data_IF_879950920056
#
_entry.id   IF_879950920056
#
_cell.length_a   1.000
_cell.length_b   1.000
_cell.length_c   1.000
_cell.angle_alpha   90.00
_cell.angle_beta   90.00
_cell.angle_gamma   90.00
#
_symmetry.space_group_name_H-M   'P 1'
#
loop_
_entity.id
_entity.type
_entity.pdbx_description
1 polymer ?
#
# COMPACT_ATOMS: atom_id res chain seq x y z
N UNK A 1 2.95 -15.21 -2.22
CA UNK A 1 3.24 -14.45 -1.35
C UNK A 1 3.28 -14.92 -0.03
N UNK A 2 4.13 -13.85 0.99
CA UNK A 2 4.92 -14.84 2.40
C UNK A 2 3.75 -14.49 3.31
N UNK A 3 2.72 -15.44 3.74
CA UNK A 3 1.76 -15.21 4.83
C UNK A 3 1.87 -14.62 5.85
N UNK A 4 1.22 -13.68 6.58
CA UNK A 4 1.54 -12.71 7.81
C UNK A 4 0.38 -12.96 8.76
N UNK A 5 1.13 -12.99 10.07
CA UNK A 5 -0.09 -13.40 11.07
C UNK A 5 -1.00 -12.42 11.00
N UNK A 6 -2.01 -11.86 11.63
CA UNK A 6 -3.42 -11.17 11.84
C UNK A 6 -2.63 -9.92 12.41
N UNK A 7 -1.76 -10.48 13.66
CA UNK A 7 -0.82 -9.06 14.03
C UNK A 7 -0.03 -8.45 13.31
N UNK A 8 0.78 -9.05 12.49
CA UNK A 8 1.29 -8.31 11.39
C UNK A 8 0.75 -7.57 10.46
N UNK A 9 -0.46 -8.12 9.60
CA UNK A 9 -1.17 -7.22 9.32
C UNK A 9 -1.79 -6.22 9.97
N UNK A 10 -2.50 -6.29 11.20
CA UNK A 10 -3.14 -5.07 12.12
C UNK A 10 -1.57 -3.90 11.95
N UNK A 11 -0.60 -4.39 12.75
CA UNK A 11 1.14 -3.39 12.66
C UNK A 11 1.10 -2.98 11.34
N UNK A 12 0.97 -3.22 10.28
CA UNK A 12 1.25 -2.90 8.88
C UNK A 12 0.34 -2.02 8.69
N UNK A 13 -1.36 -1.71 8.84
CA UNK A 13 -1.94 -0.81 8.73
C UNK A 13 -2.22 0.58 9.39
N UNK A 14 -1.59 -0.34 11.01
CA UNK A 14 -1.36 1.38 11.92
C UNK A 14 -0.21 2.09 11.29
N UNK A 15 0.95 1.23 10.58
CA UNK A 15 2.23 2.15 9.99
C UNK A 15 1.70 2.24 8.78
N UNK A 16 0.39 2.07 8.44
CA UNK A 16 0.40 2.80 6.66
C UNK A 16 -0.17 4.47 7.13
N UNK A 17 -1.05 3.87 8.18
CA UNK A 17 -1.66 5.12 8.89
C UNK A 17 -0.75 6.30 9.74
N UNK A 18 0.50 6.03 9.72
CA UNK A 18 1.85 7.32 10.21
C UNK A 18 2.08 6.73 11.89
N UNK A 19 1.71 5.66 12.20
CA UNK A 19 2.37 5.78 13.28
C UNK A 19 3.90 5.00 13.40
N UNK A 20 4.65 5.65 13.68
CA UNK A 20 6.35 5.76 13.55
C UNK A 20 6.79 4.99 14.32
N UNK A 21 6.09 4.15 15.59
CA UNK A 21 6.66 3.23 16.84
C UNK A 21 6.23 2.25 15.75
N UNK A 22 4.91 1.51 15.22
CA UNK A 22 5.10 0.59 14.89
C UNK A 22 5.88 0.18 13.37
N UNK A 23 6.22 1.25 13.03
CA UNK A 23 7.42 1.00 11.52
C UNK A 23 8.41 0.52 12.58
N UNK A 24 8.97 1.60 13.44
CA UNK A 24 10.05 1.04 14.37
C UNK A 24 9.87 -0.60 14.40
N UNK A 25 8.65 -0.87 15.21
CA UNK A 25 8.46 -2.30 15.59
C UNK A 25 8.25 -3.48 14.39
N UNK A 26 7.89 -3.16 13.44
CA UNK A 26 8.14 -4.15 12.24
C UNK A 26 9.69 -4.32 11.50
N UNK A 27 10.59 -3.04 11.34
CA UNK A 27 11.48 -3.27 11.45
C UNK A 27 12.69 -3.95 11.95
N UNK A 28 12.78 -3.96 13.22
CA UNK A 28 12.85 -4.66 14.65
C UNK A 28 12.44 -6.16 14.56
N UNK A 29 11.20 -6.57 14.29
CA UNK A 29 11.15 -8.03 14.32
C UNK A 29 10.72 -8.37 12.86
N UNK A 30 11.99 -8.18 12.00
CA UNK A 30 12.05 -8.65 10.66
C UNK A 30 10.79 -8.83 9.75
N UNK A 31 10.01 -7.54 9.24
CA UNK A 31 9.55 -6.94 8.45
C UNK A 31 9.64 -5.29 7.59
N UNK A 32 11.09 -5.89 7.40
CA UNK A 32 11.62 -4.46 6.52
C UNK A 32 10.83 -4.06 5.72
N UNK A 33 10.50 -5.24 4.51
CA UNK A 33 9.76 -4.49 3.64
C UNK A 33 7.90 -4.04 3.87
N UNK A 34 7.46 -4.40 5.29
CA UNK A 34 6.05 -3.50 5.37
C UNK A 34 6.78 -1.92 6.04
N UNK A 35 7.94 -2.31 6.40
CA UNK A 35 8.01 -0.44 7.13
C UNK A 35 8.23 0.41 6.07
N UNK A 36 9.32 -0.31 5.20
CA UNK A 36 9.79 0.42 3.81
C UNK A 36 8.62 0.84 2.85
N UNK A 37 7.42 -0.38 2.98
CA UNK A 37 6.28 -0.07 2.20
C UNK A 37 5.70 1.47 2.25
N UNK A 38 5.51 1.80 3.60
CA UNK A 38 4.85 2.98 4.00
C UNK A 38 5.75 4.37 3.83
N UNK A 39 7.29 4.14 3.15
CA UNK A 39 7.97 5.32 3.04
C UNK A 39 7.83 4.73 1.82
N UNK A 40 7.61 4.49 0.90
CA UNK A 40 7.52 4.22 -0.46
C UNK A 40 6.41 4.60 -1.18
N UNK A 41 5.13 4.56 -0.58
CA UNK A 41 4.32 4.87 -0.74
C UNK A 41 3.67 6.62 -0.78
N UNK A 42 4.77 7.64 0.17
CA UNK A 42 5.39 8.67 0.13
C UNK A 42 6.41 8.75 -0.74
N UNK A 43 6.96 8.22 -1.69
CA UNK A 43 7.79 8.14 -3.07
C UNK A 43 9.14 8.24 -2.97
N UNK A 44 9.47 7.89 -1.47
CA UNK A 44 10.61 7.73 -0.97
C UNK A 44 12.02 6.22 -1.39
N UNK A 45 12.63 7.11 -2.81
CA UNK A 45 13.03 6.64 -3.69
C UNK A 45 14.23 5.11 -3.10
N UNK A 46 14.88 5.35 -2.05
CA UNK A 46 15.47 4.00 -1.26
C UNK A 46 14.71 3.34 -0.90
N UNK A 47 13.72 3.48 -0.35
CA UNK A 47 12.43 2.44 -0.07
C UNK A 47 12.13 1.98 -1.08
N UNK A 48 11.74 2.56 -2.24
CA UNK A 48 10.90 1.90 -3.85
C UNK A 48 12.13 0.88 -4.08
N UNK A 49 13.46 1.49 -4.17
CA UNK A 49 14.53 0.66 -4.83
C UNK A 49 14.85 -0.47 -4.12
N UNK A 50 14.62 -0.84 -2.59
CA UNK A 50 14.90 -1.61 -2.00
C UNK A 50 13.63 -2.80 -2.28
N UNK A 51 12.60 -2.38 -1.77
CA UNK A 51 11.43 -3.09 -2.54
C UNK A 51 11.33 -3.53 -3.88
N UNK A 52 11.86 -3.46 -4.98
CA UNK A 52 11.75 -3.70 -6.38
C UNK A 52 13.05 -4.73 -5.94
N UNK A 53 14.42 -4.50 -5.65
CA UNK A 53 15.10 -5.89 -5.42
C UNK A 53 14.87 -6.90 -4.25
N UNK A 54 13.99 -6.85 -3.52
CA UNK A 54 13.81 -7.95 -2.60
C UNK A 54 12.38 -8.30 -2.70
N UNK A 55 11.19 -7.27 -2.55
CA UNK A 55 10.13 -7.45 -2.31
C UNK A 55 9.40 -6.61 -3.73
N UNK A 56 9.48 -7.32 -5.08
CA UNK A 56 8.83 -6.53 -6.08
C UNK A 56 7.42 -6.61 -6.09
N UNK A 57 6.48 -7.29 -5.62
CA UNK A 57 5.18 -7.75 -5.29
C UNK A 57 4.30 -6.26 -4.13
N UNK A 58 5.52 -6.05 -3.60
CA UNK A 58 4.79 -4.75 -2.72
C UNK A 58 4.77 -3.54 -3.38
N UNK A 59 6.01 -3.35 -4.30
CA UNK A 59 6.73 -2.63 -5.13
C UNK A 59 4.99 -2.09 -5.94
N UNK A 60 4.73 -3.43 -7.06
CA UNK A 60 3.88 -3.47 -7.77
C UNK A 60 2.47 -3.03 -6.84
N UNK A 61 2.30 -3.56 -5.75
CA UNK A 61 1.37 -3.19 -5.28
C UNK A 61 0.77 -1.41 -5.55
N UNK A 62 1.74 -1.17 -4.90
CA UNK A 62 1.93 0.52 -4.82
C UNK A 62 1.66 0.73 -6.19
N UNK A 63 2.22 0.57 -7.43
CA UNK A 63 2.54 1.12 -8.64
C UNK A 63 0.74 0.91 -9.14
N UNK A 64 0.43 -0.27 -8.94
CA UNK A 64 -0.77 -0.42 -9.46
C UNK A 64 -2.05 0.15 -8.85
N UNK A 65 -1.81 0.51 -6.96
CA UNK A 65 -2.70 1.28 -6.58
C UNK A 65 -2.84 2.63 -7.26
N UNK A 66 -1.35 3.54 -8.03
CA UNK A 66 -1.51 4.72 -9.06
C UNK A 66 -1.59 4.13 -10.10
N UNK A 67 -2.61 3.40 -10.60
CA UNK A 67 -3.07 3.03 -12.14
C UNK A 67 -1.89 2.19 -13.17
N UNK A 68 -0.79 1.78 -12.49
CA UNK A 68 -0.24 1.48 -13.48
C UNK A 68 -0.55 0.09 -13.87
N UNK A 69 -0.73 -0.20 -15.31
CA UNK A 69 -1.27 -1.24 -15.78
C UNK A 69 -0.23 -2.63 -16.16
N UNK A 70 1.27 -2.11 -16.52
CA UNK A 70 1.70 -3.38 -15.82
C UNK A 70 1.96 -3.72 -14.89
N UNK A 71 1.89 -3.13 -13.95
CA UNK A 71 1.77 -3.66 -12.30
C UNK A 71 0.61 -4.37 -12.07
N UNK A 72 -0.72 -3.87 -12.72
CA UNK A 72 -2.18 -4.96 -12.50
C UNK A 72 -1.78 -5.95 -12.92
N UNK A 73 -1.34 -6.17 -14.38
CA UNK A 73 -1.46 -7.67 -14.87
C UNK A 73 -0.30 -8.50 -14.09
N UNK A 74 0.48 -7.66 -13.94
CA UNK A 74 1.58 -8.89 -12.93
C UNK A 74 1.07 -9.12 -11.61
N UNK A 75 0.35 -8.36 -11.09
CA UNK A 75 -0.33 -8.78 -9.65
C UNK A 75 -1.59 -10.11 -9.76
N UNK A 76 -2.12 -9.29 -11.04
CA UNK A 76 -3.30 -10.31 -11.46
C UNK A 76 -3.35 -11.59 -11.65
N UNK A 77 -1.40 -11.95 -11.96
CA UNK A 77 -1.40 -13.03 -12.27
C UNK A 77 -0.75 -13.88 -11.38
N UNK A 78 0.04 -13.29 -10.60
CA UNK A 78 0.97 -13.90 -9.56
C UNK A 78 0.44 -13.59 -7.92
N UNK A 79 -0.30 -12.51 -7.86
CA UNK A 79 -0.49 -12.53 -6.70
C UNK A 79 -1.95 -11.52 -6.61
N UNK A 80 -3.07 -12.23 -7.04
CA UNK A 80 -4.19 -11.97 -7.02
C UNK A 80 -4.93 -10.86 -5.77
N UNK A 81 -4.69 -11.40 -4.53
CA UNK A 81 -5.18 -10.76 -3.46
C UNK A 81 -4.74 -9.46 -3.59
N UNK A 82 -3.17 -9.26 -3.67
CA UNK A 82 -2.68 -7.71 -3.74
C UNK A 82 -2.83 -7.09 -5.27
N UNK A 83 -3.78 -8.08 -6.15
CA UNK A 83 -4.44 -7.24 -7.22
C UNK A 83 -5.80 -6.49 -6.87
N UNK A 84 -6.73 -7.56 -6.08
CA UNK A 84 -7.94 -6.98 -5.74
C UNK A 84 -7.33 -5.85 -4.53
N UNK A 85 -6.73 -5.62 -3.29
CA UNK A 85 -6.53 -4.56 -2.74
C UNK A 85 -5.86 -3.30 -3.37
N UNK A 86 -5.51 -3.55 -4.56
CA UNK A 86 -4.90 -2.24 -5.56
C UNK A 86 -6.38 -1.46 -5.92
N UNK A 87 -7.31 -2.40 -6.66
CA UNK A 87 -8.17 -1.77 -7.31
C UNK A 87 -9.34 -1.14 -6.10
N UNK A 88 -9.43 -2.00 -4.81
CA UNK A 88 -9.78 -1.43 -4.00
C UNK A 88 -9.96 -0.02 -3.10
N UNK A 89 -8.01 0.00 -3.52
CA UNK A 89 -7.30 1.18 -2.47
C UNK A 89 -7.57 2.38 -3.79
N UNK A 90 -7.80 1.95 -5.30
CA UNK A 90 -7.74 3.08 -6.01
C UNK A 90 -9.61 3.30 -6.30
N UNK A 91 -10.11 2.80 -5.59
CA UNK A 91 -11.66 3.38 -5.60
C UNK A 91 -13.18 2.95 -5.93
N UNK A 92 -12.47 1.28 -6.12
CA UNK A 92 -13.19 0.16 -6.88
C UNK A 92 -14.14 0.06 -5.67
N UNK A 93 -15.58 -0.09 -5.54
CA UNK A 93 -16.72 -0.10 -4.17
C UNK A 93 -16.26 -1.77 -4.91
N UNK A 94 -16.78 -2.63 -5.56
CA UNK A 94 -17.38 -3.61 -5.78
C UNK A 94 -16.02 -4.60 -5.12
N UNK A 95 -15.00 -4.24 -5.82
CA UNK A 95 -13.35 -4.88 -4.84
C UNK A 95 -13.56 -4.38 -3.18
N UNK A 96 -13.80 -3.45 -3.00
CA UNK A 96 -13.82 -3.38 -1.66
C UNK A 96 -15.06 -4.17 -0.68
N UNK A 97 -15.83 -4.16 -0.99
CA UNK A 97 -17.33 -4.67 -0.39
C UNK A 97 -16.67 -6.50 -0.81
N UNK A 98 -16.13 -6.66 -1.58
CA UNK A 98 -15.65 -8.24 -1.65
C UNK A 98 -14.44 -8.56 -0.88
N UNK A 99 -13.78 -7.22 -0.16
CA UNK A 99 -12.31 -7.59 0.89
C UNK A 99 -13.42 -7.30 2.14
N UNK A 100 -14.23 -6.46 2.04
CA UNK A 100 -14.85 -6.85 3.36
C UNK A 100 -15.43 -7.86 3.63
N UNK A 101 -15.92 -8.90 3.25
CA UNK A 101 -16.78 -9.68 3.55
C UNK A 101 -16.12 -10.78 3.37
N UNK A 102 -14.79 -11.10 2.55
CA UNK A 102 -14.10 -12.56 2.29
C UNK A 102 -12.32 -12.12 3.21
N UNK A 103 -12.03 -10.87 3.58
CA UNK A 103 -10.62 -10.52 3.89
C UNK A 103 -10.76 -9.01 4.79
N UNK A 104 -11.26 -9.17 5.51
CA UNK A 104 -11.49 -7.63 6.26
C UNK A 104 -10.30 -6.88 6.81
N UNK A 105 -9.29 -7.72 7.29
CA UNK A 105 -7.95 -7.42 7.61
C UNK A 105 -7.30 -6.72 5.79
N UNK A 106 -7.15 -7.39 5.01
CA UNK A 106 -6.66 -6.78 4.09
C UNK A 106 -7.97 -5.79 3.20
N UNK A 107 -9.28 -6.10 3.85
CA UNK A 107 -9.69 -4.14 3.37
C UNK A 107 -9.47 -3.23 4.35
N UNK A 108 -8.89 -3.28 5.38
CA UNK A 108 -8.51 -2.25 6.56
C UNK A 108 -7.37 -1.65 5.89
N UNK A 109 -6.46 -2.58 5.36
CA UNK A 109 -5.04 -2.53 4.60
C UNK A 109 -5.29 -1.20 3.26
N UNK A 110 -6.09 -2.27 2.51
CA UNK A 110 -6.50 -1.17 1.25
C UNK A 110 -7.09 -0.29 1.55
N UNK A 111 -8.15 0.40 2.61
CA UNK A 111 -8.82 1.71 2.87
C UNK A 111 -7.32 2.64 3.46
N UNK A 112 -6.65 2.24 4.30
CA UNK A 112 -5.53 2.80 4.55
C UNK A 112 -4.51 3.15 3.46
N UNK A 113 -4.45 2.22 2.62
CA UNK A 113 -3.76 3.02 1.81
C UNK A 113 -4.37 3.99 1.09
N UNK A 114 -5.77 4.05 0.80
CA UNK A 114 -6.41 4.68 0.05
C UNK A 114 -6.47 5.76 0.54
N UNK A 115 -6.66 6.27 2.11
CA UNK A 115 -6.59 7.14 2.86
C UNK A 115 -5.28 8.02 2.14
N UNK A 116 -3.93 7.07 2.60
CA UNK A 116 -2.91 8.10 2.08
C UNK A 116 -2.87 8.53 0.78
N UNK A 117 -3.47 8.12 -0.22
CA UNK A 117 -3.72 8.49 -1.84
C UNK A 117 -4.34 9.75 -2.23
N UNK A 118 -5.44 9.55 -1.14
CA UNK A 118 -6.44 11.02 -1.40
C UNK A 118 -6.15 11.88 -0.86
N UNK A 119 -4.96 11.47 0.67
CA UNK A 119 -4.38 12.79 1.25
C UNK A 119 -3.04 13.47 0.11
N UNK A 120 -2.38 12.73 -0.39
CA UNK A 120 -1.16 13.16 -1.42
C UNK A 120 -1.82 13.86 -2.58
N UNK A 121 -3.48 12.79 -3.32
CA UNK A 121 -4.17 13.58 -4.67
C UNK A 121 -4.20 15.37 -3.38
N UNK A 122 -4.85 15.81 -2.27
CA UNK A 122 -5.30 16.50 -1.82
C UNK A 122 -4.23 17.97 -1.77
N UNK A 123 -2.96 17.25 -1.12
CA UNK A 123 -1.64 18.33 -1.15
C UNK A 123 -1.37 18.62 -2.62
N UNK A 124 -1.09 17.50 -3.32
CA UNK A 124 -0.99 18.13 -5.06
C UNK A 124 -1.94 19.20 -5.32
N UNK A 125 -3.20 19.18 -5.13
CA UNK A 125 -4.49 19.47 -5.39
C UNK A 125 -4.21 21.56 -4.98
N UNK A 126 -3.66 21.55 -3.73
CA UNK A 126 -3.35 22.47 -3.14
C UNK A 126 -2.29 23.59 -3.27
N UNK A 127 -1.16 22.51 -4.39
CA UNK A 127 -0.08 23.28 -4.92
C UNK A 127 -0.29 23.87 -5.85
N UNK A 128 -1.35 23.31 -6.86
CA UNK A 128 -1.52 23.27 -8.00
C UNK A 128 -2.63 24.69 -8.05
N UNK A 129 -3.58 24.96 -7.12
CA UNK A 129 -4.04 25.83 -6.77
C UNK A 129 -3.92 26.92 -6.27
N UNK A 130 -2.51 27.26 -5.50
CA UNK A 130 -1.32 28.16 -5.16
C UNK A 130 -0.64 28.43 -6.24
N UNK A 131 -0.22 27.96 -7.49
CA UNK A 131 0.17 27.90 -8.99
C UNK A 131 1.62 27.90 -8.35
N UNK A 132 1.80 26.68 -7.18
CA UNK A 132 3.48 25.92 -7.41
C UNK A 132 2.77 24.73 -7.93
N UNK A 133 3.73 24.68 -8.96
CA UNK A 133 3.83 23.50 -9.69
C UNK A 133 4.99 22.39 -9.70
#
# INVERSE_FOLDING_TARGET
MKLYSEKVLVAWGEAISGNTEIRDWLLKNNYPELALFCHALYFDEKSSNWLFKNHPHLLALIKAVEGNNKARIFLNKKFPKLYTISLAADGDVVKMNLLIKNDPLFAVIANKIKLVKDDIDEINNDIHKWGFS
#
